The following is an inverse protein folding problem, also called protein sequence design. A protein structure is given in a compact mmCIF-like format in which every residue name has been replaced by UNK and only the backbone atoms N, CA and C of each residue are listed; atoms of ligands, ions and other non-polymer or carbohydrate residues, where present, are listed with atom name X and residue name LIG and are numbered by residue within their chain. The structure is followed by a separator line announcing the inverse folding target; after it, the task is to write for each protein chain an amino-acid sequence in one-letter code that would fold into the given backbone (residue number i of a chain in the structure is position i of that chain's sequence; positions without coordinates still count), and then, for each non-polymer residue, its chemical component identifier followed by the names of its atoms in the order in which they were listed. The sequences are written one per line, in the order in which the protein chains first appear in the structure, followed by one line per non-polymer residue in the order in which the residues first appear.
data_IF_766469737516
#
_entry.id   IF_766469737516
#
_cell.length_a   1.000
_cell.length_b   1.000
_cell.length_c   1.000
_cell.angle_alpha   90.00
_cell.angle_beta   90.00
_cell.angle_gamma   90.00
#
_symmetry.space_group_name_H-M   'P 1'
#
loop_
_entity.id
_entity.type
_entity.pdbx_description
1 polymer ?
#
# COMPACT_ATOMS: atom_id res chain seq x y z
N UNK A 1 -5.11 2.63 -6.20
CA UNK A 1 -5.87 2.60 -5.19
C UNK A 1 -6.07 1.25 -4.15
N UNK A 2 -5.63 1.24 -3.29
CA UNK A 2 -5.68 -0.07 -2.30
C UNK A 2 -6.63 0.68 -0.84
N UNK A 3 -7.88 -0.50 -0.67
CA UNK A 3 -8.85 -0.07 0.15
C UNK A 3 -8.10 -1.16 1.41
N UNK A 4 -8.00 -1.23 2.58
CA UNK A 4 -8.45 -2.17 3.54
C UNK A 4 -9.09 -1.66 5.12
N UNK A 5 -9.72 -2.52 5.66
CA UNK A 5 -10.31 -2.72 6.37
C UNK A 5 -9.18 -3.18 7.65
N UNK A 6 -9.01 -1.99 8.28
CA UNK A 6 -8.17 -2.45 9.91
C UNK A 6 -8.40 -2.33 11.30
N UNK A 7 -8.51 -3.18 11.75
CA UNK A 7 -8.93 -3.73 13.21
C UNK A 7 -8.71 -2.92 13.76
N UNK A 8 -9.60 -2.53 15.09
CA UNK A 8 -9.96 -1.52 15.96
C UNK A 8 -8.42 -1.19 16.34
N UNK A 9 -7.30 -0.28 15.80
CA UNK A 9 -6.80 0.11 16.07
C UNK A 9 -6.07 1.45 15.94
N UNK A 10 -5.65 2.60 16.97
CA UNK A 10 -5.57 4.19 16.79
C UNK A 10 -4.84 4.26 14.93
N UNK A 11 -5.03 5.97 14.51
CA UNK A 11 -4.00 6.15 13.33
C UNK A 11 -2.64 5.84 14.05
N UNK A 12 -2.20 6.20 15.16
CA UNK A 12 -0.41 6.74 16.01
C UNK A 12 0.23 4.98 16.48
N UNK A 13 -0.38 3.95 16.07
CA UNK A 13 -0.24 2.69 16.42
C UNK A 13 -0.60 2.01 15.06
N UNK A 14 -0.51 2.74 13.72
CA UNK A 14 0.22 2.21 12.36
C UNK A 14 0.74 2.40 12.06
N UNK A 15 1.60 1.85 11.36
CA UNK A 15 2.92 2.37 10.59
C UNK A 15 3.24 2.00 9.30
N UNK A 16 3.32 2.21 8.32
CA UNK A 16 3.05 2.61 6.69
C UNK A 16 4.41 2.90 5.87
N UNK A 17 5.22 1.76 5.01
CA UNK A 17 6.16 2.02 5.25
C UNK A 17 6.41 1.62 3.46
N UNK A 18 7.54 2.11 3.09
CA UNK A 18 7.70 1.52 1.54
C UNK A 18 9.09 0.72 1.56
N UNK A 19 9.56 -0.66 0.67
CA UNK A 19 10.37 -1.44 1.08
C UNK A 19 10.88 -1.31 -0.54
N UNK A 20 11.98 -0.83 -0.72
CA UNK A 20 12.68 -1.16 -2.02
C UNK A 20 12.02 -0.19 -3.07
N UNK A 21 11.17 0.75 -2.69
CA UNK A 21 10.22 1.49 -3.86
C UNK A 21 9.10 0.73 -4.18
N UNK A 22 9.15 -0.52 -4.29
CA UNK A 22 8.39 -1.65 -4.67
C UNK A 22 7.18 -2.51 -3.91
N UNK A 23 7.24 -2.46 -2.59
CA UNK A 23 6.18 -3.24 -1.25
C UNK A 23 5.66 -2.32 -0.35
N UNK A 24 4.67 -1.73 -0.61
CA UNK A 24 4.03 -1.13 0.75
C UNK A 24 4.09 -1.87 1.55
N UNK A 25 4.38 -1.70 3.28
CA UNK A 25 4.55 -2.86 4.57
C UNK A 25 3.09 -2.17 5.29
N UNK A 26 2.24 -2.51 5.79
CA UNK A 26 1.47 -1.57 6.50
C UNK A 26 1.22 -2.87 7.81
N UNK A 27 1.72 -2.58 9.15
CA UNK A 27 1.62 -2.75 10.60
C UNK A 27 1.05 -2.15 11.18
N UNK A 28 0.74 -2.52 12.15
CA UNK A 28 0.22 -2.18 13.90
C UNK A 28 -0.20 -2.77 14.61
N UNK A 29 -0.48 -2.64 16.26
CA UNK A 29 -0.75 -3.56 17.08
C UNK A 29 -1.54 -2.50 18.09
N UNK A 30 -2.43 -2.73 18.55
CA UNK A 30 -3.33 -2.42 19.81
C UNK A 30 -2.97 -3.23 21.30
N UNK A 31 -2.66 -3.44 22.19
CA UNK A 31 -3.00 -4.74 23.32
C UNK A 31 -3.77 -3.37 24.05
N UNK A 32 -4.66 -4.17 24.79
CA UNK A 32 -5.69 -4.25 25.69
C UNK A 32 -5.60 -5.04 27.33
N UNK A 33 -6.06 -5.02 28.59
CA UNK A 33 -6.17 -5.76 29.47
C UNK A 33 -6.82 -7.22 28.68
N UNK A 34 -7.50 -7.34 28.32
CA UNK A 34 -8.38 -8.28 27.91
C UNK A 34 -8.70 -8.75 26.44
N UNK A 35 -7.59 -8.14 25.65
CA UNK A 35 -7.44 -8.30 24.00
C UNK A 35 -5.98 -8.18 24.12
N UNK A 36 -5.36 -8.91 22.70
CA UNK A 36 -4.02 -8.09 21.45
C UNK A 36 -4.49 -8.43 20.34
N UNK A 37 -4.89 -7.29 19.61
CA UNK A 37 -4.77 -7.36 17.68
C UNK A 37 -3.80 -6.91 17.03
N UNK A 38 -2.97 -7.54 16.51
CA UNK A 38 -1.76 -7.34 15.41
C UNK A 38 -2.38 -7.33 14.20
N UNK A 39 -1.55 -6.58 13.08
CA UNK A 39 -1.69 -7.49 11.59
C UNK A 39 -0.27 -6.67 10.99
N UNK A 40 -0.02 -7.26 10.07
CA UNK A 40 1.27 -6.81 8.96
C UNK A 40 0.53 -7.46 7.39
N UNK A 41 0.62 -6.56 6.96
CA UNK A 41 0.19 -6.93 5.64
C UNK A 41 1.29 -6.13 4.18
N UNK A 42 1.77 -6.74 3.34
CA UNK A 42 2.52 -6.48 2.22
C UNK A 42 1.98 -6.18 0.99
N UNK A 43 1.97 -5.18 0.05
CA UNK A 43 1.47 -4.97 -1.01
C UNK A 43 2.81 -4.48 -2.10
N UNK A 44 2.29 -5.43 -3.42
CA UNK A 44 3.68 -4.84 -4.43
C UNK A 44 3.16 -4.47 -4.98
N UNK A 45 3.92 -2.55 -5.03
CA UNK A 45 3.27 -1.67 -6.37
C UNK A 45 4.28 -1.76 -7.54
N UNK A 46 3.46 -1.78 -8.58
CA UNK A 46 3.71 -2.11 -9.95
C UNK A 46 4.58 -0.82 -10.35
N UNK A 47 5.30 -1.10 -11.40
CA UNK A 47 6.41 -0.10 -11.60
C UNK A 47 5.94 1.48 -12.32
N UNK A 48 4.28 1.18 -12.34
CA UNK A 48 3.84 2.44 -13.48
C UNK A 48 2.86 3.46 -12.00
N UNK A 49 3.66 3.38 -10.57
CA UNK A 49 2.98 4.07 -9.50
C UNK A 49 4.23 4.82 -9.11
N UNK A 50 4.13 5.69 -9.09
CA UNK A 50 4.89 6.66 -8.23
C UNK A 50 5.16 6.45 -6.97
N UNK A 51 6.15 5.58 -6.01
CA UNK A 51 5.77 5.89 -4.24
C UNK A 51 6.04 6.84 -3.48
N UNK A 52 6.59 7.78 -4.11
CA UNK A 52 6.58 9.08 -3.58
C UNK A 52 5.68 9.95 -3.10
N UNK A 53 4.97 9.65 -3.95
CA UNK A 53 3.88 10.34 -4.22
C UNK A 53 2.43 9.67 -3.62
N UNK A 54 2.75 8.63 -2.35
CA UNK A 54 1.78 7.69 -1.29
C UNK A 54 1.14 8.72 -0.97
N UNK A 55 0.03 8.56 -0.60
CA UNK A 55 -1.48 9.18 0.58
C UNK A 55 -1.61 8.07 1.20
N UNK A 56 -1.64 8.63 2.56
CA UNK A 56 -2.76 7.19 3.17
C UNK A 56 -4.13 7.97 4.16
N UNK A 57 -4.91 7.61 4.01
CA UNK A 57 -6.20 8.36 5.11
C UNK A 57 -7.12 7.41 5.71
N UNK A 58 -7.17 7.39 6.99
CA UNK A 58 -8.18 5.92 7.65
C UNK A 58 -9.35 6.84 7.85
N UNK A 59 -10.51 6.39 7.35
CA UNK A 59 -11.90 6.73 8.16
C UNK A 59 -12.60 5.70 8.29
N UNK A 60 -13.11 6.09 9.71
CA UNK A 60 -13.79 4.67 9.79
C UNK A 60 -13.42 3.53 10.29
N UNK A 61 -11.93 3.04 9.99
CA UNK A 61 -11.40 1.63 10.09
C UNK A 61 -11.43 1.13 8.91
N UNK A 62 -11.84 2.00 7.99
CA UNK A 62 -10.88 1.66 6.57
C UNK A 62 -10.10 2.38 6.14
N UNK A 63 -8.64 2.11 6.20
CA UNK A 63 -7.03 2.08 5.33
C UNK A 63 -7.67 2.53 3.70
N UNK A 64 -7.21 4.13 3.55
CA UNK A 64 -7.19 3.56 2.05
C UNK A 64 -6.08 4.45 1.63
N UNK A 65 -5.17 3.59 0.52
CA UNK A 65 -4.16 4.55 -0.06
C UNK A 65 -4.12 4.49 -1.27
N UNK A 66 -3.68 5.31 -1.94
CA UNK A 66 -3.39 6.06 -3.19
C UNK A 66 -1.87 7.15 -3.47
N UNK A 67 -1.64 6.35 -5.12
CA UNK A 67 -0.50 6.43 -4.89
C UNK A 67 -0.83 7.58 -6.44
N UNK A 68 -0.28 8.45 -7.37
CA UNK A 68 -0.37 8.33 -8.82
C UNK A 68 0.40 7.34 -9.32
N UNK A 69 -0.09 7.55 -10.46
CA UNK A 69 0.61 6.94 -11.54
C UNK A 69 1.76 7.26 -12.19
N UNK A 70 2.85 6.60 -12.40
CA UNK A 70 4.11 7.52 -12.72
C UNK A 70 3.78 7.49 -13.80
N UNK A 71 4.89 8.51 -15.05
CA UNK A 71 4.74 8.40 -15.87
C UNK A 71 5.86 8.28 -16.93
N UNK A 72 5.79 6.43 -17.12
CA UNK A 72 5.75 5.75 -17.42
C UNK A 72 5.75 5.94 -19.23
N UNK A 73 6.64 5.19 -20.42
CA UNK A 73 6.22 4.77 -21.55
C UNK A 73 5.52 4.18 -21.65
N UNK A 74 4.08 4.36 -22.40
CA UNK A 74 3.42 3.04 -23.04
C UNK A 74 4.44 2.06 -23.11
N UNK A 75 4.90 0.67 -22.88
CA UNK A 75 5.50 -0.03 -23.07
C UNK A 75 5.38 0.19 -24.80
N UNK A 76 6.39 0.00 -25.38
CA UNK A 76 6.37 -0.16 -26.82
C UNK A 76 6.21 -1.69 -27.41
N UNK A 77 4.92 -1.66 -27.89
CA UNK A 77 4.86 -2.95 -28.35
C UNK A 77 5.17 -3.04 -29.53
N UNK A 78 6.20 -3.94 -29.74
CA UNK A 78 6.43 -4.24 -31.50
C UNK A 78 6.18 -5.62 -31.66
N UNK A 79 5.45 -5.42 -32.96
CA UNK A 79 5.49 -7.30 -33.70
C UNK A 79 6.21 -7.49 -34.00
N UNK A 80 6.86 -9.03 -33.93
CA UNK A 80 8.02 -9.31 -34.56
C UNK A 80 6.83 -9.96 -35.00
N UNK A 81 7.47 -9.98 -36.90
CA UNK A 81 6.91 -10.91 -38.26
C UNK A 81 7.75 -12.09 -38.03
N UNK A 82 7.07 -13.35 -38.43
CA UNK A 82 7.06 -14.30 -38.18
C UNK A 82 7.83 -14.46 -40.02
N UNK A 83 9.11 -15.30 -40.13
CA UNK A 83 9.43 -14.99 -41.23
C UNK A 83 9.76 -16.88 -41.27
#
# INVERSE_FOLDING_TARGET
MLKLAIPDVALDDIDIEVLGGRVIHISGEKTTDNSHVSFDKRFSIGQHVDASKLEATLTKGELVLSAAKSEGNKDDVRKIQIT
#
